data_IF_623471583380
#
_entry.id   IF_623471583380
#
_cell.length_a   1.000
_cell.length_b   1.000
_cell.length_c   1.000
_cell.angle_alpha   90.00
_cell.angle_beta   90.00
_cell.angle_gamma   90.00
#
_symmetry.space_group_name_H-M   'P 1'
#
loop_
_entity.id
_entity.type
_entity.pdbx_description
1 polymer ?
#
# COMPACT_ATOMS: atom_id res chain seq x y z
N UNK A 1 14.86 13.98 -16.54
CA UNK A 1 15.49 14.76 -15.73
C UNK A 1 16.40 15.01 -15.27
N UNK A 2 16.40 16.17 -15.39
CA UNK A 2 17.57 16.97 -15.28
C UNK A 2 17.86 18.46 -14.11
N UNK A 3 16.65 18.60 -13.46
CA UNK A 3 16.49 19.77 -12.19
C UNK A 3 15.31 19.57 -11.51
N UNK A 4 15.43 19.60 -10.16
CA UNK A 4 14.63 19.66 -9.49
C UNK A 4 13.52 20.76 -9.58
N UNK A 5 13.52 22.01 -10.03
CA UNK A 5 12.48 22.57 -10.54
C UNK A 5 12.04 22.44 -11.22
N UNK A 6 11.32 21.43 -11.96
CA UNK A 6 11.03 20.84 -13.11
C UNK A 6 9.62 19.95 -12.20
N UNK A 7 10.01 19.46 -11.34
CA UNK A 7 9.12 18.67 -10.65
C UNK A 7 8.03 19.41 -9.48
N UNK A 8 8.22 20.86 -9.36
CA UNK A 8 7.35 21.30 -8.33
C UNK A 8 6.46 22.43 -9.31
N UNK A 9 6.24 23.10 -10.09
CA UNK A 9 5.38 23.91 -10.95
C UNK A 9 4.58 23.19 -11.33
N UNK A 10 3.46 23.72 -10.96
CA UNK A 10 1.54 23.58 -11.26
C UNK A 10 1.33 22.59 -12.21
N UNK A 11 2.17 22.92 -13.27
CA UNK A 11 2.20 21.74 -13.94
C UNK A 11 3.36 20.45 -14.33
N UNK A 12 3.54 20.51 -13.39
CA UNK A 12 5.02 19.79 -12.95
C UNK A 12 4.62 18.13 -12.57
N UNK A 13 5.72 17.43 -13.03
CA UNK A 13 5.25 15.92 -13.53
C UNK A 13 4.68 15.53 -12.56
N UNK A 14 4.79 15.42 -11.14
CA UNK A 14 4.05 15.05 -10.03
C UNK A 14 2.97 15.05 -10.00
N UNK A 15 2.31 16.61 -10.59
CA UNK A 15 0.54 17.17 -10.24
C UNK A 15 0.08 16.42 -11.88
N UNK A 16 0.90 16.29 -12.74
CA UNK A 16 0.56 15.54 -14.10
C UNK A 16 0.17 13.97 -13.70
N UNK A 17 1.20 13.69 -13.29
CA UNK A 17 1.04 12.07 -12.97
C UNK A 17 -0.09 12.10 -12.01
N UNK A 18 -0.08 12.49 -10.80
CA UNK A 18 -1.09 12.25 -9.66
C UNK A 18 -2.89 12.91 -10.73
N UNK A 19 -2.75 13.61 -11.63
CA UNK A 19 -4.06 13.95 -12.23
C UNK A 19 -4.31 12.76 -13.05
N UNK A 20 -3.83 12.21 -13.76
CA UNK A 20 -3.76 10.95 -14.96
C UNK A 20 -3.71 10.00 -13.74
N UNK A 21 -3.28 9.28 -13.13
CA UNK A 21 -3.63 8.56 -12.02
C UNK A 21 -5.37 8.30 -11.30
N UNK A 22 -5.36 9.87 -11.05
CA UNK A 22 -6.83 9.81 -10.16
C UNK A 22 -8.35 9.57 -11.61
N UNK A 23 -7.70 9.89 -12.36
CA UNK A 23 -8.81 10.08 -13.65
C UNK A 23 -8.71 8.55 -13.83
N UNK A 24 -7.52 7.80 -14.24
CA UNK A 24 -7.74 6.52 -14.67
C UNK A 24 -8.38 5.97 -13.47
N UNK A 25 -8.41 5.94 -12.45
CA UNK A 25 -8.60 5.12 -11.31
C UNK A 25 -10.02 5.18 -10.99
N UNK A 26 -10.65 6.54 -11.26
CA UNK A 26 -12.02 6.92 -11.24
C UNK A 26 -12.61 6.55 -12.35
N UNK A 27 -12.27 6.19 -13.91
CA UNK A 27 -12.63 5.72 -14.96
C UNK A 27 -13.09 4.18 -14.76
N UNK A 28 -12.27 3.34 -14.30
CA UNK A 28 -11.77 2.09 -13.90
C UNK A 28 -12.91 1.71 -12.81
N UNK A 29 -12.77 2.68 -11.85
CA UNK A 29 -13.83 2.14 -10.36
C UNK A 29 -15.63 2.32 -11.08
N UNK A 30 -15.53 3.41 -11.69
CA UNK A 30 -17.23 3.96 -12.32
C UNK A 30 -17.66 2.86 -13.05
N UNK A 31 -16.78 2.64 -14.16
CA UNK A 31 -17.20 2.21 -15.16
C UNK A 31 -16.99 0.41 -14.54
N UNK A 32 -16.13 0.04 -14.19
CA UNK A 32 -16.33 -1.36 -13.22
C UNK A 32 -17.44 -1.45 -12.15
N UNK A 33 -17.79 -0.51 -11.98
CA UNK A 33 -19.39 -0.59 -10.75
C UNK A 33 -20.51 -0.80 -12.11
N UNK A 34 -20.40 -0.24 -12.82
CA UNK A 34 -21.55 -0.15 -13.46
C UNK A 34 -21.86 -1.18 -14.48
N UNK A 35 -20.59 -1.90 -14.55
CA UNK A 35 -20.43 -3.51 -15.29
C UNK A 35 -21.42 -4.63 -14.58
N UNK A 36 -21.09 -4.62 -13.20
CA UNK A 36 -20.72 -5.74 -12.27
C UNK A 36 -22.37 -5.24 -11.60
N UNK A 37 -22.68 -4.22 -11.00
CA UNK A 37 -23.87 -3.49 -10.33
C UNK A 37 -23.32 -3.74 -8.32
N UNK A 38 -24.33 -4.57 -7.87
CA UNK A 38 -24.42 -5.09 -6.51
C UNK A 38 -23.14 -6.65 -6.19
N UNK A 39 -22.50 -7.09 -7.62
CA UNK A 39 -22.19 -8.30 -7.46
C UNK A 39 -20.69 -8.26 -7.27
N UNK A 40 -19.91 -6.29 -7.22
CA UNK A 40 -18.26 -6.32 -7.12
C UNK A 40 -17.94 -7.48 -6.32
N UNK A 41 -16.98 -8.44 -6.73
CA UNK A 41 -16.15 -8.95 -5.60
C UNK A 41 -14.72 -7.45 -5.25
N UNK A 42 -13.87 -7.91 -4.64
CA UNK A 42 -12.90 -7.14 -3.78
C UNK A 42 -11.64 -6.76 -4.69
N UNK A 43 -12.13 -7.62 -5.76
CA UNK A 43 -11.48 -6.70 -7.30
C UNK A 43 -11.88 -7.26 -8.49
N UNK A 44 -12.11 -6.03 -9.75
CA UNK A 44 -12.67 -6.22 -11.07
C UNK A 44 -12.38 -7.45 -11.55
N UNK A 45 -11.35 -7.86 -11.33
CA UNK A 45 -10.69 -9.54 -12.08
C UNK A 45 -10.86 -10.73 -11.72
N UNK A 46 -11.61 -10.29 -10.58
CA UNK A 46 -12.47 -11.32 -10.14
C UNK A 46 -14.03 -11.94 -10.77
N UNK A 47 -14.36 -11.09 -10.51
CA UNK A 47 -15.90 -10.74 -11.59
C UNK A 47 -15.29 -11.01 -12.86
N UNK A 48 -14.81 -10.70 -13.35
CA UNK A 48 -14.44 -11.02 -15.08
C UNK A 48 -14.98 -12.52 -15.49
N UNK A 49 -16.06 -12.34 -16.40
CA UNK A 49 -16.11 -14.45 -17.02
C UNK A 49 -14.92 -14.81 -17.65
N UNK A 50 -14.80 -16.01 -17.36
CA UNK A 50 -14.05 -16.63 -18.35
C UNK A 50 -14.37 -17.20 -19.49
N UNK A 51 -15.51 -17.05 -20.11
CA UNK A 51 -15.95 -17.93 -21.31
C UNK A 51 -15.57 -16.84 -22.31
N UNK A 52 -14.83 -15.80 -22.40
CA UNK A 52 -14.45 -15.21 -23.48
C UNK A 52 -13.43 -15.22 -23.52
N UNK A 53 -12.57 -15.56 -24.92
CA UNK A 53 -10.73 -14.85 -25.09
C UNK A 53 -10.17 -13.60 -24.50
N UNK A 54 -11.54 -12.86 -24.81
CA UNK A 54 -10.41 -11.33 -24.26
C UNK A 54 -10.50 -11.53 -22.65
N UNK A 55 -11.59 -11.31 -21.87
CA UNK A 55 -11.44 -11.58 -20.21
C UNK A 55 -9.98 -12.54 -20.03
N UNK A 56 -9.78 -13.58 -20.64
CA UNK A 56 -8.71 -14.70 -20.58
C UNK A 56 -7.94 -13.89 -20.24
N UNK A 57 -7.64 -12.87 -21.70
CA UNK A 57 -6.39 -12.61 -21.89
C UNK A 57 -5.89 -11.46 -21.41
N UNK A 58 -6.87 -11.24 -20.18
CA UNK A 58 -6.97 -9.58 -19.27
C UNK A 58 -6.22 -10.31 -18.41
N UNK A 59 -6.85 -11.82 -17.50
CA UNK A 59 -6.67 -12.04 -16.44
C UNK A 59 -5.33 -12.79 -16.77
N UNK A 60 -4.50 -13.62 -17.52
CA UNK A 60 -3.35 -14.04 -18.01
C UNK A 60 -2.29 -12.71 -18.12
N UNK A 61 -2.31 -11.58 -18.72
CA UNK A 61 -1.98 -10.10 -18.38
C UNK A 61 -1.68 -9.60 -17.24
N UNK A 62 -2.99 -9.80 -16.29
CA UNK A 62 -2.87 -9.26 -15.17
C UNK A 62 -1.94 -10.27 -13.90
N UNK A 63 -2.19 -11.55 -14.39
CA UNK A 63 -1.04 -12.52 -13.55
C UNK A 63 0.52 -12.16 -14.18
N UNK A 64 0.63 -12.30 -15.29
CA UNK A 64 2.08 -12.04 -15.28
C UNK A 64 2.98 -10.78 -15.07
N UNK A 65 2.24 -9.70 -14.90
CA UNK A 65 2.04 -8.55 -14.22
C UNK A 65 2.70 -8.28 -12.42
N UNK A 66 1.48 -9.02 -11.94
CA UNK A 66 1.56 -9.47 -10.73
C UNK A 66 2.84 -10.30 -10.01
N UNK A 67 3.30 -11.15 -11.31
CA UNK A 67 4.26 -12.06 -10.90
C UNK A 67 5.71 -11.61 -11.25
N UNK A 68 5.93 -10.44 -12.44
CA UNK A 68 7.03 -9.68 -12.84
C UNK A 68 7.09 -8.68 -10.89
N UNK A 69 6.15 -7.77 -11.21
CA UNK A 69 5.95 -6.64 -9.90
C UNK A 69 6.02 -7.08 -8.45
N UNK A 70 5.97 -8.87 -8.22
CA UNK A 70 6.31 -8.95 -6.63
C UNK A 70 7.80 -9.32 -6.62
N UNK A 71 8.45 -9.58 -7.53
CA UNK A 71 10.08 -9.85 -7.51
C UNK A 71 10.89 -8.33 -7.41
N UNK A 72 10.10 -7.87 -8.04
CA UNK A 72 10.86 -6.26 -8.07
C UNK A 72 10.34 -5.66 -6.51
N UNK A 73 9.01 -5.53 -6.09
CA UNK A 73 8.44 -4.98 -5.29
C UNK A 73 8.95 -5.82 -3.67
N UNK A 74 9.78 -6.84 -3.49
CA UNK A 74 10.38 -7.70 -2.81
C UNK A 74 11.57 -7.00 -2.89
N UNK A 75 12.52 -6.76 -3.42
CA UNK A 75 13.74 -5.92 -3.71
C UNK A 75 13.90 -5.25 -1.92
N UNK A 76 12.89 -4.33 -1.88
CA UNK A 76 13.14 -2.85 -0.84
C UNK A 76 13.41 -3.01 -0.18
N UNK A 77 12.50 -4.30 0.76
CA UNK A 77 12.39 -4.79 1.85
C UNK A 77 13.95 -5.19 2.35
N UNK A 78 14.36 -6.37 1.38
CA UNK A 78 15.05 -6.93 1.57
C UNK A 78 16.54 -6.45 1.87
N UNK A 79 16.60 -5.29 0.70
CA UNK A 79 17.98 -4.57 1.07
C UNK A 79 17.29 -4.25 2.24
N UNK A 80 16.63 -3.06 2.63
CA UNK A 80 16.64 -2.52 3.87
C UNK A 80 17.20 -3.16 4.91
N UNK A 81 16.77 -4.54 4.90
CA UNK A 81 16.97 -5.46 6.23
C UNK A 81 18.65 -5.73 6.66
N UNK A 82 19.64 -6.05 5.17
CA UNK A 82 20.28 -6.76 4.95
C UNK A 82 21.15 -5.84 5.07
N UNK A 83 20.85 -4.06 4.36
CA UNK A 83 22.51 -3.13 4.83
C UNK A 83 22.22 -2.67 6.49
N UNK A 84 20.85 -3.01 7.33
CA UNK A 84 21.06 -3.46 8.48
C UNK A 84 21.46 -3.94 9.48
N UNK A 85 21.34 -5.63 8.62
CA UNK A 85 22.51 -6.59 9.13
C UNK A 85 23.95 -6.87 9.01
N UNK A 86 24.33 -6.33 7.58
CA UNK A 86 25.40 -5.67 7.22
C UNK A 86 26.23 -4.87 8.41
N UNK A 87 25.39 -3.53 9.00
CA UNK A 87 25.57 -2.67 9.73
C UNK A 87 25.97 -3.17 11.03
N UNK A 88 25.54 -4.71 11.27
CA UNK A 88 25.33 -5.24 12.53
C UNK A 88 26.68 -6.45 12.65
N UNK A 89 27.12 -7.25 11.50
CA UNK A 89 27.51 -8.50 11.38
C UNK A 89 28.94 -7.91 10.71
N UNK A 90 29.66 -7.72 10.57
CA UNK A 90 30.62 -7.16 9.86
C UNK A 90 31.71 -8.00 9.54
N UNK A 91 32.12 -9.12 10.73
CA UNK A 91 33.17 -9.86 10.58
C UNK A 91 32.89 -11.28 9.91
N UNK A 92 31.89 -11.73 9.79
CA UNK A 92 31.57 -13.17 9.04
C UNK A 92 30.87 -13.53 7.79
N UNK A 93 31.60 -13.74 6.65
CA UNK A 93 30.82 -13.61 5.07
C UNK A 93 30.06 -15.26 5.32
N UNK A 94 30.32 -16.10 5.85
CA UNK A 94 29.40 -17.36 5.99
C UNK A 94 28.00 -16.68 6.49
N UNK A 95 28.39 -16.12 7.83
CA UNK A 95 26.85 -15.88 8.74
C UNK A 95 26.64 -14.31 7.66
N UNK A 96 26.84 -14.30 6.82
CA UNK A 96 25.83 -12.71 6.15
C UNK A 96 25.29 -13.91 5.21
N UNK A 97 25.72 -14.97 4.28
CA UNK A 97 25.41 -15.63 3.14
C UNK A 97 23.79 -16.56 4.17
N UNK A 98 24.48 -17.47 4.81
CA UNK A 98 23.28 -17.67 5.66
C UNK A 98 21.91 -16.71 6.20
N UNK A 99 22.47 -15.44 6.72
CA UNK A 99 21.55 -14.66 7.36
C UNK A 99 20.74 -14.04 5.69
N UNK A 100 21.22 -13.91 5.19
CA UNK A 100 20.44 -13.82 3.62
C UNK A 100 19.26 -14.14 3.38
N UNK A 101 19.74 -15.38 3.07
CA UNK A 101 18.85 -16.51 2.71
C UNK A 101 17.82 -16.63 3.68
N UNK A 102 18.44 -17.01 4.64
CA UNK A 102 17.22 -16.88 6.16
C UNK A 102 15.94 -15.81 5.92
N UNK A 103 16.71 -14.47 6.12
CA UNK A 103 15.74 -13.46 5.59
C UNK A 103 14.93 -13.51 5.05
N UNK A 104 15.37 -14.05 3.39
CA UNK A 104 14.19 -13.82 2.47
C UNK A 104 13.15 -14.99 2.92
N UNK A 105 13.60 -16.54 3.56
CA UNK A 105 12.80 -17.35 3.81
C UNK A 105 11.58 -16.48 4.84
N UNK A 106 11.89 -16.03 5.87
CA UNK A 106 11.43 -15.17 6.90
C UNK A 106 10.14 -14.22 6.39
N UNK A 107 10.40 -13.22 5.33
CA UNK A 107 10.16 -12.27 4.49
C UNK A 107 8.94 -13.28 4.04
N UNK A 108 9.24 -14.33 2.84
CA UNK A 108 8.31 -14.99 2.08
C UNK A 108 7.35 -15.76 2.80
N UNK A 109 7.79 -16.59 3.89
CA UNK A 109 6.84 -17.07 4.98
C UNK A 109 6.21 -16.40 5.74
N UNK A 110 6.33 -15.01 6.22
CA UNK A 110 5.56 -13.91 6.70
C UNK A 110 4.37 -13.40 5.73
N UNK A 111 4.66 -13.26 4.14
CA UNK A 111 3.72 -13.21 3.07
C UNK A 111 2.80 -14.64 3.05
N UNK A 112 3.54 -15.74 3.03
CA UNK A 112 2.27 -16.40 3.05
C UNK A 112 1.58 -16.83 3.92
N UNK A 113 1.75 -16.54 5.40
CA UNK A 113 0.94 -16.68 6.59
C UNK A 113 0.09 -15.85 6.81
N UNK A 114 0.25 -14.21 5.44
CA UNK A 114 -1.19 -13.44 5.53
C UNK A 114 -1.50 -14.04 4.36
N UNK A 115 -1.44 -14.41 3.55
CA UNK A 115 -2.12 -15.01 2.46
C UNK A 115 -3.32 -16.18 2.80
N UNK A 116 -2.69 -16.99 3.76
CA UNK A 116 -3.47 -18.56 4.95
C UNK A 116 -4.46 -17.46 5.69
N UNK A 117 -4.11 -16.39 6.50
CA UNK A 117 -5.09 -15.80 7.51
C UNK A 117 -6.53 -15.25 6.88
N UNK A 118 -5.76 -14.80 5.72
CA UNK A 118 -7.17 -13.74 5.04
C UNK A 118 -7.42 -13.87 3.66
N UNK A 119 -8.41 -14.84 3.13
CA UNK A 119 -8.80 -15.48 2.02
C UNK A 119 -9.19 -14.31 1.37
N UNK A 120 -9.96 -13.05 1.61
CA UNK A 120 -10.31 -12.59 0.99
C UNK A 120 -9.41 -11.27 0.61
N UNK A 121 -8.94 -10.64 -0.77
CA UNK A 121 -8.11 -9.74 -1.17
C UNK A 121 -8.43 -8.81 -0.74
N UNK A 122 -9.89 -7.95 -0.73
CA UNK A 122 -10.52 -6.69 -0.46
C UNK A 122 -10.07 -6.22 0.96
N UNK A 123 -10.24 -7.42 1.60
CA UNK A 123 -10.06 -6.89 3.11
C UNK A 123 -8.35 -6.51 3.75
N UNK A 124 -7.49 -7.57 3.06
CA UNK A 124 -6.49 -7.26 3.13
C UNK A 124 -6.04 -5.95 2.65
N UNK A 125 -6.20 -5.44 1.39
CA UNK A 125 -5.99 -4.49 0.77
C UNK A 125 -6.51 -3.35 1.57
N UNK A 126 -7.35 -3.10 2.25
CA UNK A 126 -8.02 -2.23 2.97
C UNK A 126 -7.56 -2.54 4.43
N UNK A 127 -6.76 -3.46 5.23
CA UNK A 127 -5.91 -3.59 6.65
C UNK A 127 -4.87 -2.50 6.11
N UNK A 128 -4.12 -2.80 4.97
CA UNK A 128 -2.85 -2.83 4.90
C UNK A 128 -3.03 -1.24 4.24
N UNK A 129 -3.77 -0.79 3.64
CA UNK A 129 -4.37 0.95 3.18
C UNK A 129 -4.61 1.79 4.93
N UNK A 130 -5.21 1.43 5.73
CA UNK A 130 -5.58 2.28 6.72
C UNK A 130 -4.55 1.94 7.53
N UNK A 131 -3.22 0.92 8.02
CA UNK A 131 -2.30 1.13 8.57
C UNK A 131 -1.06 1.67 7.94
N UNK A 132 -0.73 0.94 6.62
CA UNK A 132 0.54 1.67 6.22
C UNK A 132 0.27 2.61 5.42
N UNK A 133 -0.69 3.27 4.15
CA UNK A 133 -0.69 4.68 3.58
C UNK A 133 -0.94 5.70 4.48
N UNK A 134 -1.66 5.48 5.50
CA UNK A 134 -2.16 6.43 6.53
C UNK A 134 -1.07 6.67 7.42
N UNK A 135 0.02 5.67 7.77
CA UNK A 135 1.70 6.34 8.57
C UNK A 135 2.21 6.99 7.36
N UNK A 136 2.17 6.37 6.22
CA UNK A 136 3.35 7.15 5.45
C UNK A 136 2.93 8.50 4.78
N UNK A 137 2.08 8.53 4.50
CA UNK A 137 1.19 9.38 3.47
C UNK A 137 0.72 11.04 4.78
N UNK A 138 0.13 10.61 5.84
CA UNK A 138 -0.17 11.65 6.60
C UNK A 138 0.32 11.67 7.73
N UNK A 139 1.36 10.86 8.19
CA UNK A 139 1.57 10.99 9.53
C UNK A 139 3.30 11.28 9.60
N UNK A 140 3.70 10.32 8.65
CA UNK A 140 5.46 10.52 8.49
C UNK A 140 5.31 12.07 7.59
N UNK A 141 5.11 13.08 6.83
CA UNK A 141 5.68 13.91 6.49
C UNK A 141 5.40 14.91 7.41
N UNK A 142 4.40 15.46 8.02
CA UNK A 142 4.19 16.27 8.79
C UNK A 142 4.85 16.10 10.15
N UNK A 143 5.59 14.78 10.31
CA UNK A 143 6.74 14.80 11.65
C UNK A 143 7.67 15.29 10.90
N UNK A 144 8.36 14.48 10.03
CA UNK A 144 9.49 15.39 9.30
C UNK A 144 9.83 16.98 8.85
N UNK A 145 8.43 16.77 8.18
CA UNK A 145 8.54 18.80 8.14
C UNK A 145 8.32 19.41 9.68
N UNK A 146 7.77 19.22 10.83
CA UNK A 146 7.95 19.85 12.06
C UNK A 146 9.52 19.66 12.70
N UNK A 147 10.03 18.07 12.22
CA UNK A 147 11.63 18.08 12.83
C UNK A 147 12.67 19.12 12.08
N UNK A 148 11.92 18.95 10.93
CA UNK A 148 13.21 19.96 9.90
C UNK A 148 13.41 21.19 10.04
N UNK A 149 12.30 22.18 10.68
CA UNK A 149 11.91 23.23 10.70
C UNK A 149 11.83 23.65 12.11
N UNK A 150 12.11 22.30 12.80
CA UNK A 150 12.48 23.05 14.85
C UNK A 150 13.89 23.84 14.88
N UNK A 151 14.07 24.99 15.86
CA UNK A 151 12.81 25.76 16.15
C UNK A 151 12.47 26.87 15.78
N UNK A 152 13.63 27.26 14.62
CA UNK A 152 13.87 28.34 14.28
C UNK A 152 12.89 29.10 12.84
N UNK A 153 12.27 28.31 12.13
CA UNK A 153 11.61 28.58 10.76
C UNK A 153 10.32 27.53 11.03
N UNK A 154 9.04 28.11 12.06
CA UNK A 154 8.05 27.60 12.12
C UNK A 154 6.79 28.59 11.92
N UNK A 155 7.12 29.39 10.73
CA UNK A 155 6.64 30.42 10.42
C UNK A 155 5.61 31.08 11.36
N UNK A 156 4.98 32.23 10.51
CA UNK A 156 4.06 33.55 11.58
C UNK A 156 3.00 32.91 12.57
N UNK A 157 3.76 33.18 13.50
CA UNK A 157 2.47 32.51 14.88
C UNK A 157 2.08 30.59 14.84
N UNK A 158 3.51 30.12 14.60
CA UNK A 158 3.54 28.65 14.99
C UNK A 158 1.90 28.10 13.87
N UNK A 159 1.68 28.61 13.38
CA UNK A 159 0.68 28.14 11.95
C UNK A 159 0.62 26.83 11.03
N UNK A 160 2.50 27.13 10.86
CA UNK A 160 2.93 25.38 10.31
C UNK A 160 2.35 24.42 10.76
N UNK A 161 2.93 24.40 12.29
CA UNK A 161 3.04 23.31 13.37
C UNK A 161 1.37 22.83 13.48
N UNK A 162 0.62 23.60 13.63
CA UNK A 162 -0.77 23.68 14.26
C UNK A 162 -1.56 22.84 13.08
N UNK A 163 -0.91 23.39 11.49
CA UNK A 163 -1.49 22.81 10.85
C UNK A 163 -1.20 20.78 10.21
N UNK A 164 0.18 20.65 11.09
CA UNK A 164 0.75 19.96 11.20
C UNK A 164 0.15 18.80 11.63
N UNK A 165 0.70 19.38 13.05
CA UNK A 165 -0.54 18.59 14.05
C UNK A 165 -1.74 18.49 13.80
N UNK A 166 -2.63 18.70 13.34
CA UNK A 166 -4.11 18.63 12.71
C UNK A 166 -4.25 17.28 11.71
N UNK A 167 -2.89 17.00 10.90
CA UNK A 167 -2.98 16.47 9.92
C UNK A 167 -3.03 15.13 10.28
N UNK A 168 -1.94 14.80 11.25
CA UNK A 168 -1.31 13.81 11.99
C UNK A 168 -2.32 13.15 12.58
N UNK A 169 -3.31 13.82 13.32
CA UNK A 169 -4.33 13.67 13.92
C UNK A 169 -5.42 13.08 13.37
N UNK A 170 -5.76 13.26 12.14
CA UNK A 170 -6.62 13.34 11.32
C UNK A 170 -6.14 11.85 10.77
N UNK A 171 -4.66 11.66 10.01
CA UNK A 171 -4.33 10.39 9.93
C UNK A 171 -4.07 9.56 10.70
N UNK A 172 -3.66 9.58 12.01
CA UNK A 172 -4.38 8.81 13.72
C UNK A 172 -5.09 8.28 13.43
N UNK A 173 -6.76 9.05 13.31
CA UNK A 173 -7.91 8.81 13.68
C UNK A 173 -8.14 7.77 12.68
N UNK A 174 -7.57 8.27 11.42
CA UNK A 174 -8.26 7.43 9.97
C UNK A 174 -7.54 5.65 10.16
N UNK A 175 -6.42 6.35 10.85
CA UNK A 175 -5.47 4.15 10.97
C UNK A 175 -6.24 3.61 12.24
N UNK A 176 -6.77 4.45 12.98
CA UNK A 176 -7.46 3.58 13.60
C UNK A 176 -8.78 2.97 13.84
N UNK A 177 -9.67 4.46 12.81
CA UNK A 177 -11.11 3.44 12.20
C UNK A 177 -10.91 3.05 11.34
N UNK A 178 -9.95 2.57 10.49
CA UNK A 178 -9.85 1.97 9.31
C UNK A 178 -9.64 0.87 9.56
N UNK A 179 -8.71 0.63 10.50
CA UNK A 179 -8.06 -1.19 11.11
C UNK A 179 -8.89 -1.23 11.85
N UNK A 180 -9.65 -1.13 12.67
CA UNK A 180 -10.98 -1.29 13.73
C UNK A 180 -11.87 -1.96 13.01
N UNK A 181 -12.44 -0.70 11.42
CA UNK A 181 -13.27 -1.62 10.48
C UNK A 181 -12.95 -2.77 9.94
N UNK A 182 -11.38 -2.73 9.61
CA UNK A 182 -10.83 -3.84 8.95
C UNK A 182 -11.24 -5.10 9.58
N UNK A 183 -10.59 -4.84 11.09
CA UNK A 183 -10.27 -6.51 11.92
C UNK A 183 -11.67 -6.94 11.98
N UNK A 184 -12.60 -6.13 12.33
CA UNK A 184 -13.85 -6.83 12.52
C UNK A 184 -14.70 -7.03 11.42
N UNK A 185 -14.23 -6.67 10.02
CA UNK A 185 -14.93 -7.38 8.88
C UNK A 185 -14.38 -8.73 9.05
N UNK A 186 -13.03 -8.90 9.03
CA UNK A 186 -12.41 -9.89 8.63
C UNK A 186 -13.12 -11.44 10.07
N UNK A 187 -13.02 -10.64 11.24
CA UNK A 187 -13.44 -11.75 12.28
C UNK A 187 -15.07 -12.08 12.01
N UNK A 188 -15.94 -11.19 11.48
CA UNK A 188 -17.18 -11.82 10.79
C UNK A 188 -16.76 -12.43 9.97
N UNK A 189 -16.30 -12.22 9.27
CA UNK A 189 -15.91 -13.33 7.69
C UNK A 189 -15.22 -15.00 8.13
N UNK A 190 -14.66 -14.55 9.13
CA UNK A 190 -14.11 -15.92 9.90
C UNK A 190 -14.76 -16.74 10.23
N UNK A 191 -16.19 -16.06 10.81
CA UNK A 191 -17.03 -16.73 11.93
C UNK A 191 -18.32 -16.96 11.03
N UNK A 192 -18.76 -16.18 10.12
CA UNK A 192 -19.95 -16.61 9.18
C UNK A 192 -19.18 -16.56 7.66
N UNK A 193 -18.88 -17.58 6.96
CA UNK A 193 -18.37 -17.89 5.78
C UNK A 193 -19.16 -17.19 4.89
N UNK A 194 -20.70 -17.50 4.96
CA UNK A 194 -21.93 -17.07 3.85
C UNK A 194 -22.61 -15.82 3.66
N UNK A 195 -22.08 -15.08 4.92
CA UNK A 195 -22.25 -13.82 4.99
C UNK A 195 -22.44 -13.18 3.60
N UNK A 196 -23.37 -12.12 2.92
CA UNK A 196 -23.00 -11.48 1.50
C UNK A 196 -22.24 -10.31 1.92
N UNK A 197 -21.30 -9.94 2.80
CA UNK A 197 -20.31 -8.96 3.47
C UNK A 197 -19.22 -9.45 2.63
N UNK A 198 -19.08 -10.93 2.93
CA UNK A 198 -17.67 -11.59 2.72
C UNK A 198 -17.37 -11.83 1.35
N UNK A 199 -18.98 -12.04 0.23
CA UNK A 199 -18.84 -11.92 -1.08
C UNK A 199 -18.27 -11.05 -1.54
N UNK A 200 -18.40 -9.87 -0.99
CA UNK A 200 -18.03 -8.30 -1.76
C UNK A 200 -16.65 -8.30 -1.66
#
# INVERSE_FOLDING_TARGET
MKTKKDLLPWNGVMNLYMTITVCVYTAMGFYGYLCFGDNVKGSIILNLPTNDWLYLSVKLMYCLVVFVTYGLQFYVPVNVLLSYMQNRIQDNPFCMKYGETFLRLVLHLVNLAFAMLIPHLGLIISLFGALSSSALSLVLPPIMHSLTLWPDRLGTCKWQLIKNIFIAILGFSGCITGTYVALTNIIHCSLNPNAKMCSA
#
